data_IF_725004067991
#
_entry.id   IF_725004067991
#
_cell.length_a   1.000
_cell.length_b   1.000
_cell.length_c   1.000
_cell.angle_alpha   90.00
_cell.angle_beta   90.00
_cell.angle_gamma   90.00
#
_symmetry.space_group_name_H-M   'P 1'
#
loop_
_entity.id
_entity.type
_entity.pdbx_description
1 polymer ?
#
# COMPACT_ATOMS: atom_id res chain seq x y z
N UNK A 1 -18.50 5.64 -1.18
CA UNK A 1 -17.48 4.53 -0.09
C UNK A 1 -16.07 4.51 -0.58
N UNK A 2 -15.09 4.54 0.79
CA UNK A 2 -14.34 4.68 0.61
C UNK A 2 -13.67 3.08 1.97
N UNK A 3 -12.89 2.47 1.41
CA UNK A 3 -11.83 1.47 2.18
C UNK A 3 -10.39 2.11 2.12
N UNK A 4 -10.00 1.78 3.59
CA UNK A 4 -8.84 2.23 3.95
C UNK A 4 -8.33 0.89 4.63
N UNK A 5 -6.99 -0.02 3.93
CA UNK A 5 -6.45 -0.74 4.71
C UNK A 5 -5.13 -0.25 5.14
N UNK A 6 -4.36 -0.93 6.45
CA UNK A 6 -3.21 -0.36 7.18
C UNK A 6 -2.51 -1.95 7.87
N UNK A 7 -1.65 -1.87 7.89
CA UNK A 7 -0.50 -2.86 7.74
C UNK A 7 0.86 -2.37 9.02
N UNK A 8 0.97 -2.83 9.82
CA UNK A 8 1.99 -2.63 10.92
C UNK A 8 2.37 -1.00 11.55
N UNK A 9 1.46 -0.69 11.23
CA UNK A 9 0.73 0.84 11.59
C UNK A 9 0.75 0.64 13.59
N UNK A 10 1.27 2.14 14.09
CA UNK A 10 0.96 2.38 15.41
C UNK A 10 -0.57 2.38 15.83
N UNK A 11 -0.99 1.73 17.28
CA UNK A 11 -2.19 1.98 17.28
C UNK A 11 -3.11 3.42 17.79
N UNK A 12 -2.06 4.51 18.02
CA UNK A 12 -2.50 5.55 17.81
C UNK A 12 -2.96 5.66 16.56
N UNK A 13 -2.68 5.47 15.38
CA UNK A 13 -3.44 5.81 14.19
C UNK A 13 -4.72 4.97 13.47
N UNK A 14 -4.76 3.71 14.61
CA UNK A 14 -5.93 2.12 14.23
C UNK A 14 -7.21 3.28 14.92
N UNK A 15 -6.77 3.80 16.45
CA UNK A 15 -7.91 4.53 16.99
C UNK A 15 -8.51 5.53 16.59
N UNK A 16 -6.88 6.57 15.76
CA UNK A 16 -7.67 7.56 14.88
C UNK A 16 -8.62 7.25 13.52
N UNK A 17 -8.12 6.31 12.75
CA UNK A 17 -9.28 5.92 12.09
C UNK A 17 -10.39 5.40 12.04
N UNK A 18 -10.86 4.93 13.33
CA UNK A 18 -11.68 4.63 13.94
C UNK A 18 -13.07 5.53 14.33
N UNK A 19 -12.94 6.87 14.34
CA UNK A 19 -13.54 8.00 14.91
C UNK A 19 -14.39 7.94 13.73
N UNK A 20 -13.94 7.47 12.79
CA UNK A 20 -15.13 8.05 10.88
C UNK A 20 -15.03 6.96 10.22
N UNK A 21 -14.63 5.84 10.47
CA UNK A 21 -14.28 4.50 9.55
C UNK A 21 -15.08 3.29 10.55
N UNK A 22 -16.18 2.46 10.11
CA UNK A 22 -16.13 0.69 10.71
C UNK A 22 -14.67 -0.03 10.31
N UNK A 23 -14.12 -0.32 11.44
CA UNK A 23 -13.16 -1.61 11.49
C UNK A 23 -13.76 -2.81 11.21
N UNK A 24 -13.91 -3.39 10.02
CA UNK A 24 -14.58 -4.83 9.65
C UNK A 24 -13.49 -6.27 10.09
N UNK A 25 -12.06 -5.65 9.76
CA UNK A 25 -11.33 -6.88 9.74
C UNK A 25 -10.26 -5.92 10.51
N UNK A 26 -8.79 -6.57 10.85
CA UNK A 26 -7.84 -5.94 11.91
C UNK A 26 -7.04 -4.93 10.27
N UNK A 27 -6.96 -3.80 11.14
CA UNK A 27 -6.02 -2.51 9.85
C UNK A 27 -7.37 -2.50 8.22
N UNK A 28 -8.65 -3.09 8.37
CA UNK A 28 -9.52 -2.88 7.41
C UNK A 28 -10.71 -1.76 7.67
N UNK A 29 -10.97 -0.48 7.30
CA UNK A 29 -11.49 0.02 7.54
C UNK A 29 -12.49 0.21 6.56
N UNK A 30 -13.96 0.96 6.45
CA UNK A 30 -14.56 1.14 5.82
C UNK A 30 -15.62 2.26 6.15
N UNK A 31 -16.04 3.10 5.14
CA UNK A 31 -17.01 3.81 5.26
C UNK A 31 -17.34 4.70 3.75
N UNK A 32 -18.27 5.99 4.20
CA UNK A 32 -18.56 6.70 3.42
C UNK A 32 -18.09 7.96 3.29
N UNK A 33 -16.99 8.14 2.70
CA UNK A 33 -17.19 10.11 3.55
C UNK A 33 -16.84 11.03 2.36
N UNK A 34 -17.13 12.20 1.93
CA UNK A 34 -16.75 13.20 0.89
C UNK A 34 -15.19 13.45 0.61
N UNK A 35 -15.13 14.00 -0.81
CA UNK A 35 -13.81 14.15 -0.98
C UNK A 35 -12.68 14.97 -0.18
N UNK A 36 -13.48 15.52 0.56
CA UNK A 36 -12.68 16.57 1.57
C UNK A 36 -12.43 15.34 2.98
N UNK A 37 -13.50 15.10 3.19
CA UNK A 37 -13.17 14.16 4.63
C UNK A 37 -12.38 13.32 3.89
N UNK A 38 -12.11 12.69 2.75
CA UNK A 38 -11.19 11.67 2.69
C UNK A 38 -9.62 12.13 2.69
N UNK A 39 -10.05 13.15 1.86
CA UNK A 39 -8.25 14.08 2.16
C UNK A 39 -8.07 13.97 3.23
N UNK A 40 -8.71 14.79 4.24
CA UNK A 40 -8.45 14.90 5.66
C UNK A 40 -7.84 14.03 6.22
N UNK A 41 -8.56 12.84 5.85
CA UNK A 41 -8.02 11.33 6.61
C UNK A 41 -7.13 10.88 6.21
N UNK A 42 -6.58 10.70 4.73
CA UNK A 42 -5.00 10.65 4.33
C UNK A 42 -3.89 11.68 4.55
N UNK A 43 -4.09 12.77 5.14
CA UNK A 43 -2.99 13.53 5.66
C UNK A 43 -2.70 13.06 7.35
N UNK A 44 -3.73 12.75 7.61
CA UNK A 44 -3.74 12.01 9.13
C UNK A 44 -3.00 10.62 8.80
N UNK A 45 -3.30 9.59 8.03
CA UNK A 45 -2.17 8.23 7.47
C UNK A 45 -1.25 8.67 7.46
N UNK A 46 -0.93 10.05 5.89
CA UNK A 46 0.33 10.23 6.43
C UNK A 46 0.96 10.51 7.53
N UNK A 47 0.82 11.41 8.38
CA UNK A 47 1.48 11.72 9.95
C UNK A 47 1.54 10.55 10.65
N UNK A 48 0.49 9.61 10.54
CA UNK A 48 0.35 8.75 11.66
C UNK A 48 0.92 7.08 11.25
N UNK A 49 1.65 7.33 10.13
CA UNK A 49 1.94 5.93 9.78
C UNK A 49 2.99 5.38 10.32
N UNK A 50 4.03 5.91 10.31
CA UNK A 50 4.99 5.39 10.89
C UNK A 50 5.76 3.72 10.03
N UNK A 51 6.21 2.70 10.65
CA UNK A 51 7.18 1.90 9.54
C UNK A 51 5.87 1.07 9.03
N UNK A 52 4.78 1.71 8.97
CA UNK A 52 3.69 0.76 8.42
C UNK A 52 3.15 0.90 7.05
N UNK A 53 2.70 0.51 6.54
CA UNK A 53 1.83 0.88 4.67
C UNK A 53 0.56 1.31 5.03
N UNK A 54 0.09 1.46 4.08
CA UNK A 54 -1.54 2.07 3.85
C UNK A 54 -2.16 1.59 2.36
N UNK A 55 -2.74 1.71 1.94
CA UNK A 55 -4.16 1.63 0.76
C UNK A 55 -5.28 2.30 1.14
N UNK A 56 -5.72 3.11 0.30
CA UNK A 56 -7.05 4.06 0.30
C UNK A 56 -7.84 3.90 -0.66
N UNK A 57 -9.03 3.15 -1.20
CA UNK A 57 -10.03 3.08 -2.16
C UNK A 57 -10.82 3.75 -1.39
N UNK A 58 -11.37 4.15 -3.03
CA UNK A 58 -12.63 4.92 -3.30
C UNK A 58 -13.29 4.78 -4.14
N UNK A 59 -14.97 4.79 -4.54
CA UNK A 59 -15.43 4.68 -5.63
C UNK A 59 -15.21 6.21 -6.36
N UNK A 60 -15.03 6.34 -7.84
CA UNK A 60 -15.22 7.31 -8.58
C UNK A 60 -15.93 7.26 -10.17
N UNK A 61 -15.86 8.18 -10.99
CA UNK A 61 -16.29 7.24 -11.68
C UNK A 61 -15.38 7.15 -13.21
N UNK A 62 -14.66 6.74 -12.98
CA UNK A 62 -13.67 6.34 -13.78
C UNK A 62 -13.96 4.94 -13.97
N UNK A 63 -13.75 4.61 -15.37
CA UNK A 63 -13.66 3.05 -16.16
C UNK A 63 -13.67 2.16 -14.82
N UNK A 64 -12.92 2.00 -14.16
CA UNK A 64 -12.50 0.73 -12.64
C UNK A 64 -13.76 1.08 -11.43
N UNK A 65 -14.32 1.79 -11.86
CA UNK A 65 -15.12 2.25 -10.83
C UNK A 65 -14.87 2.71 -9.65
N UNK A 66 -13.51 2.57 -9.62
CA UNK A 66 -12.69 2.97 -8.34
C UNK A 66 -11.36 3.78 -8.55
N UNK A 67 -10.80 4.27 -7.59
CA UNK A 67 -9.16 4.80 -7.81
C UNK A 67 -8.83 4.55 -6.06
N UNK A 68 -7.42 4.75 -5.97
CA UNK A 68 -6.71 4.25 -4.87
C UNK A 68 -5.32 4.87 -4.88
N UNK A 69 -4.83 5.36 -3.95
CA UNK A 69 -3.48 5.29 -3.30
C UNK A 69 -2.58 4.46 -2.54
N UNK A 70 -1.58 4.79 -2.39
CA UNK A 70 -0.77 3.74 -1.49
C UNK A 70 0.39 4.24 -0.89
N UNK A 71 0.34 3.91 0.68
CA UNK A 71 1.77 4.95 1.20
C UNK A 71 2.77 3.97 2.15
N UNK A 72 4.16 3.89 2.32
CA UNK A 72 4.77 3.00 2.97
C UNK A 72 5.30 2.11 1.87
N UNK A 73 6.10 1.02 2.47
CA UNK A 73 6.65 0.46 1.67
C UNK A 73 5.75 -1.15 1.69
N UNK A 74 5.52 -1.54 0.75
CA UNK A 74 4.70 -2.92 0.26
C UNK A 74 5.27 -3.72 -1.18
N UNK A 75 5.18 -4.80 -1.02
CA UNK A 75 5.69 -5.47 -2.71
C UNK A 75 4.35 -5.28 -3.68
N UNK A 76 2.94 -4.99 -3.23
CA UNK A 76 2.23 -4.17 -4.06
C UNK A 76 1.92 -3.40 -4.62
N UNK A 77 3.17 -2.73 -5.82
CA UNK A 77 3.30 -1.38 -6.21
C UNK A 77 2.26 -1.24 -7.17
N UNK A 78 1.82 0.17 -6.57
CA UNK A 78 0.64 0.96 -8.33
C UNK A 78 1.77 0.95 -9.50
N UNK A 79 1.06 0.04 -10.78
CA UNK A 79 1.43 0.49 -11.72
C UNK A 79 0.19 0.94 -12.44
N UNK A 80 0.52 1.93 -13.81
CA UNK A 80 -0.62 2.17 -15.15
C UNK A 80 -0.29 1.67 -16.20
N UNK A 81 -1.16 0.79 -16.72
CA UNK A 81 -1.40 -0.06 -18.26
C UNK A 81 -2.55 1.02 -18.81
N UNK A 82 -2.14 1.43 -19.98
CA UNK A 82 -3.63 2.18 -20.92
C UNK A 82 -4.57 3.14 -20.05
N UNK A 83 -3.70 3.76 -19.38
CA UNK A 83 -4.79 5.01 -18.18
C UNK A 83 -5.44 4.09 -16.94
N UNK A 84 -5.47 3.01 -16.82
CA UNK A 84 -6.03 2.03 -15.67
C UNK A 84 -4.42 1.55 -14.57
N UNK A 85 -5.49 2.19 -13.70
CA UNK A 85 -4.44 1.32 -12.39
C UNK A 85 -4.72 0.24 -11.92
N UNK A 86 -3.07 -0.61 -11.61
CA UNK A 86 -3.13 -2.22 -11.68
C UNK A 86 -2.58 -2.00 -10.01
N UNK A 87 -2.12 -3.45 -9.81
CA UNK A 87 -1.11 -3.53 -8.79
C UNK A 87 0.25 -4.84 -9.22
N UNK A 88 1.41 -4.08 -9.39
CA UNK A 88 2.48 -5.40 -9.30
C UNK A 88 2.76 -5.92 -8.22
N UNK A 89 3.01 -7.38 -7.96
CA UNK A 89 3.38 -7.78 -7.13
C UNK A 89 4.96 -8.19 -7.22
N UNK A 90 5.85 -7.15 -6.70
CA UNK A 90 7.43 -7.49 -6.73
C UNK A 90 7.75 -8.71 -6.65
N UNK A 91 8.92 -9.71 -6.45
CA UNK A 91 9.28 -11.05 -6.13
C UNK A 91 10.11 -10.35 -4.75
N UNK A 92 10.25 -11.14 -4.29
CA UNK A 92 11.38 -11.76 -3.12
C UNK A 92 12.26 -11.13 -3.19
N UNK A 93 12.89 -10.43 -2.75
CA UNK A 93 14.65 -9.80 -3.13
C UNK A 93 15.57 -11.09 -3.14
N UNK A 94 15.60 -11.89 -4.13
CA UNK A 94 16.27 -12.66 -4.20
C UNK A 94 18.07 -12.46 -4.07
N UNK A 95 18.56 -12.88 -2.86
CA UNK A 95 19.83 -12.71 -2.45
C UNK A 95 21.11 -12.55 -3.17
N UNK A 96 21.29 -11.80 -3.65
CA UNK A 96 21.97 -11.18 -5.03
C UNK A 96 23.78 -12.46 -4.86
N UNK A 97 23.30 -13.10 -4.15
CA UNK A 97 24.75 -14.34 -3.93
C UNK A 97 25.19 -15.02 -5.40
N UNK A 98 24.14 -15.20 -5.81
CA UNK A 98 25.20 -16.30 -7.07
C UNK A 98 25.33 -15.88 -8.25
N UNK A 99 25.87 -14.83 -8.21
CA UNK A 99 26.18 -14.25 -9.91
C UNK A 99 27.89 -13.53 -9.70
N UNK A 100 28.64 -14.27 -8.39
CA UNK A 100 29.99 -14.07 -8.00
C UNK A 100 30.64 -15.37 -7.93
N UNK A 101 30.08 -16.28 -8.23
CA UNK A 101 31.02 -17.65 -8.10
C UNK A 101 31.61 -18.30 -8.99
N UNK A 102 31.32 -17.35 -10.45
CA UNK A 102 31.73 -18.06 -11.60
C UNK A 102 33.14 -17.94 -12.57
N UNK A 103 33.71 -17.28 -11.58
CA UNK A 103 35.17 -16.63 -11.70
C UNK A 103 36.43 -17.11 -11.62
N UNK A 104 36.20 -18.43 -10.51
CA UNK A 104 37.20 -19.42 -9.66
C UNK A 104 37.49 -20.43 -10.89
N UNK A 105 36.99 -21.41 -11.56
CA UNK A 105 37.11 -21.97 -12.21
C UNK A 105 38.48 -22.34 -13.63
N UNK A 106 38.89 -21.09 -13.55
CA UNK A 106 40.23 -21.05 -14.69
C UNK A 106 41.50 -21.26 -14.11
N UNK A 107 42.02 -21.09 -13.09
CA UNK A 107 43.22 -22.33 -12.49
C UNK A 107 43.05 -23.32 -11.80
N UNK A 108 43.25 -24.50 -12.57
CA UNK A 108 44.00 -25.57 -12.59
C UNK A 108 43.75 -26.16 -13.96
N UNK A 109 44.59 -26.39 -14.94
CA UNK A 109 45.33 -27.02 -14.92
C UNK A 109 46.76 -26.26 -16.41
#
# INVERSE_FOLDING_TARGET
MLVIVVESVPPRLRGRLAVWLVEVRAGAYVGNLSKRVREMVWNQIEEGLGPGNAVMIWKTNTESGFDFLTLGPNRRIPCEMDGIKFVSFLPLEQEKIEAKNDDVDDIVL
#
